data_IF_791783739365
#
_entry.id   IF_791783739365
#
_cell.length_a   1.000
_cell.length_b   1.000
_cell.length_c   1.000
_cell.angle_alpha   90.00
_cell.angle_beta   90.00
_cell.angle_gamma   90.00
#
_symmetry.space_group_name_H-M   'P 1'
#
loop_
_entity.id
_entity.type
_entity.pdbx_description
1 polymer ?
#
# COMPACT_ATOMS: atom_id res chain seq x y z
N UNK A 1 8.59 26.41 -6.16
CA UNK A 1 8.24 24.66 -6.67
C UNK A 1 6.66 24.95 -6.57
N UNK A 2 5.55 24.73 -7.30
CA UNK A 2 4.24 25.06 -7.20
C UNK A 2 4.59 23.98 -6.15
N UNK A 3 3.42 23.14 -4.93
CA UNK A 3 2.96 22.07 -4.56
C UNK A 3 1.75 21.46 -5.71
N UNK A 4 2.36 20.32 -6.17
CA UNK A 4 1.56 19.60 -6.94
C UNK A 4 0.70 19.31 -6.25
N UNK A 5 -1.06 19.70 -6.36
CA UNK A 5 -2.10 20.01 -5.72
C UNK A 5 -2.59 18.60 -5.63
N UNK A 6 -2.61 17.96 -6.06
CA UNK A 6 -3.13 16.09 -6.00
C UNK A 6 -2.05 15.10 -5.14
N UNK A 7 -0.71 15.70 -4.59
CA UNK A 7 -0.09 15.02 -3.60
C UNK A 7 -0.75 14.95 -2.23
N UNK A 8 -1.58 15.67 -1.16
CA UNK A 8 -2.49 15.70 -0.30
C UNK A 8 -3.66 14.66 -0.65
N UNK A 9 -4.20 14.37 -1.90
CA UNK A 9 -5.30 14.00 -2.65
C UNK A 9 -4.64 12.14 -2.65
N UNK A 10 -3.57 12.29 -3.19
CA UNK A 10 -2.88 11.17 -3.15
C UNK A 10 -2.60 10.21 -1.65
N UNK A 11 -2.14 10.87 -1.24
CA UNK A 11 -1.53 10.79 0.53
C UNK A 11 -2.73 10.50 0.87
N UNK A 12 -4.24 10.91 1.19
CA UNK A 12 -5.09 10.66 1.67
C UNK A 12 -5.77 9.56 1.18
N UNK A 13 -5.74 9.00 0.14
CA UNK A 13 -5.90 7.82 -1.17
C UNK A 13 -5.39 6.73 -0.34
N UNK A 14 -3.99 6.73 -0.58
CA UNK A 14 -2.99 5.38 0.28
C UNK A 14 -3.66 5.57 1.50
N UNK A 15 -4.12 6.28 2.37
CA UNK A 15 -4.66 6.22 3.75
C UNK A 15 -5.64 5.53 3.72
N UNK A 16 -6.46 6.09 2.99
CA UNK A 16 -8.62 5.52 2.86
C UNK A 16 -7.77 3.47 2.49
N UNK A 17 -6.77 3.33 1.46
CA UNK A 17 -6.80 2.18 1.21
C UNK A 17 -5.96 1.05 2.26
N UNK A 18 -5.20 1.40 2.82
CA UNK A 18 -4.77 1.08 3.97
C UNK A 18 -5.77 0.79 5.11
N UNK A 19 -6.79 1.78 5.49
CA UNK A 19 -7.74 2.03 6.32
C UNK A 19 -8.57 0.82 5.66
N UNK A 20 -8.91 0.62 4.77
CA UNK A 20 -9.76 -0.51 4.00
C UNK A 20 -9.24 -1.67 4.18
N UNK A 21 -7.59 -2.29 3.87
CA UNK A 21 -7.11 -3.44 4.30
C UNK A 21 -7.14 -3.61 5.52
N UNK A 22 -6.81 -2.91 6.86
CA UNK A 22 -7.05 -3.47 7.80
C UNK A 22 -8.64 -3.50 8.25
N UNK A 23 -9.70 -3.22 7.79
CA UNK A 23 -10.92 -3.35 8.31
C UNK A 23 -11.52 -4.66 7.60
N UNK A 24 -10.85 -4.75 6.21
CA UNK A 24 -10.61 -6.10 5.59
C UNK A 24 -10.22 -7.60 7.14
N UNK A 25 -9.03 -7.20 6.97
CA UNK A 25 -8.53 -8.23 7.95
C UNK A 25 -9.24 -8.10 9.22
N UNK A 26 -9.77 -7.24 9.89
CA UNK A 26 -10.49 -7.03 11.33
C UNK A 26 -11.80 -8.18 10.53
N UNK A 27 -12.41 -7.89 9.54
CA UNK A 27 -13.18 -9.22 9.43
C UNK A 27 -13.05 -10.28 9.04
N UNK A 28 -11.81 -10.64 8.55
CA UNK A 28 -11.18 -12.03 7.77
C UNK A 28 -10.71 -13.14 9.26
N UNK A 29 -10.14 -12.11 10.18
CA UNK A 29 -9.22 -12.77 11.60
C UNK A 29 -10.08 -11.94 12.86
N UNK A 30 -11.20 -12.26 13.61
CA UNK A 30 -11.76 -11.93 14.67
C UNK A 30 -10.95 -11.85 15.59
N UNK A 31 -10.23 -11.02 16.51
CA UNK A 31 -9.16 -10.34 17.42
C UNK A 31 -9.48 -11.66 18.28
N UNK A 32 -10.25 -12.15 18.93
CA UNK A 32 -10.48 -13.23 19.97
C UNK A 32 -10.28 -14.58 19.01
N UNK A 33 -10.16 -14.79 17.66
CA UNK A 33 -9.94 -16.75 17.57
C UNK A 33 -8.25 -16.69 17.49
N UNK A 34 -7.39 -16.44 17.55
CA UNK A 34 -5.92 -16.70 17.97
C UNK A 34 -4.72 -14.81 17.51
N UNK A 35 -4.11 -15.07 17.77
CA UNK A 35 -2.58 -13.82 17.94
C UNK A 35 -2.14 -14.35 16.80
N UNK A 36 -2.51 -15.35 16.25
CA UNK A 36 -0.92 -16.23 15.40
C UNK A 36 -1.90 -15.59 13.99
N UNK A 37 -2.84 -15.10 13.86
CA UNK A 37 -3.61 -14.53 12.50
C UNK A 37 -3.19 -13.25 12.57
N UNK A 38 -2.53 -12.40 13.54
CA UNK A 38 -2.58 -10.60 13.92
C UNK A 38 -0.94 -10.25 13.51
N UNK A 39 0.21 -11.56 13.30
CA UNK A 39 0.97 -10.97 13.13
C UNK A 39 1.40 -9.79 11.80
N UNK A 40 0.66 -9.73 10.55
CA UNK A 40 0.77 -8.80 9.42
C UNK A 40 -0.33 -7.20 9.91
N UNK A 41 -0.77 -7.00 11.06
CA UNK A 41 -1.79 -6.40 11.75
C UNK A 41 -0.19 -5.04 12.12
N UNK A 42 0.65 -5.25 12.52
CA UNK A 42 1.89 -4.32 12.68
C UNK A 42 1.95 -3.46 11.55
N UNK A 43 2.15 -4.28 10.55
CA UNK A 43 2.69 -3.76 9.23
C UNK A 43 1.70 -2.68 8.88
N UNK A 44 0.41 -3.90 8.67
CA UNK A 44 -0.91 -2.39 8.30
C UNK A 44 -1.06 -1.22 9.14
N UNK A 45 -1.09 -0.71 10.49
CA UNK A 45 -1.14 0.04 11.11
C UNK A 45 0.17 1.00 10.67
N UNK A 46 1.28 0.27 10.57
CA UNK A 46 2.28 1.13 9.95
C UNK A 46 2.47 1.72 8.64
N UNK A 47 1.84 0.72 8.18
CA UNK A 47 0.80 1.54 6.44
C UNK A 47 0.02 2.75 6.64
N UNK A 48 -0.67 2.76 7.39
CA UNK A 48 -1.95 3.41 7.76
C UNK A 48 -1.63 5.21 7.93
N UNK A 49 -0.15 4.84 9.18
CA UNK A 49 0.15 6.08 10.00
C UNK A 49 1.43 6.16 9.68
N UNK A 50 2.60 5.72 10.06
CA UNK A 50 3.86 5.98 9.15
C UNK A 50 4.33 6.53 7.72
N UNK A 51 3.89 5.68 6.64
CA UNK A 51 3.69 6.05 5.06
C UNK A 51 3.45 7.17 4.83
N UNK A 52 2.29 7.42 5.20
CA UNK A 52 1.93 9.18 5.11
C UNK A 52 2.32 10.25 5.26
N UNK A 53 3.39 10.07 6.53
CA UNK A 53 3.88 11.17 7.13
C UNK A 53 5.48 11.13 6.17
N UNK A 54 5.75 10.00 5.76
CA UNK A 54 7.06 10.26 4.84
C UNK A 54 6.70 10.44 3.49
N UNK A 55 5.16 10.63 3.18
CA UNK A 55 5.00 10.94 1.93
C UNK A 55 4.73 12.70 1.96
N UNK A 56 4.71 13.43 3.21
CA UNK A 56 4.16 14.68 3.78
C UNK A 56 5.64 15.33 3.27
N UNK A 57 6.91 14.63 3.44
CA UNK A 57 8.21 15.45 2.89
C UNK A 57 9.25 15.18 2.22
N UNK A 58 9.76 15.93 1.03
CA UNK A 58 10.16 15.23 -0.16
C UNK A 58 11.48 14.90 0.06
N UNK A 59 11.88 15.25 1.42
CA UNK A 59 13.49 14.46 1.95
C UNK A 59 13.13 12.62 2.35
N UNK A 60 12.15 12.42 2.31
CA UNK A 60 11.33 11.03 3.08
C UNK A 60 10.65 10.34 1.80
N UNK A 61 10.34 10.97 0.87
CA UNK A 61 9.36 10.37 0.25
C UNK A 61 9.96 9.11 -0.64
N UNK A 62 11.09 9.18 -1.22
CA UNK A 62 11.63 7.97 -1.53
C UNK A 62 11.57 6.50 -0.04
N UNK A 63 11.89 6.64 1.04
CA UNK A 63 12.23 6.40 2.27
C UNK A 63 10.31 5.91 2.21
N UNK A 64 9.09 6.37 2.19
CA UNK A 64 8.11 5.79 1.87
C UNK A 64 7.81 5.09 0.98
N UNK A 65 8.36 5.31 -0.23
CA UNK A 65 7.90 4.54 -1.26
C UNK A 65 8.58 3.01 -0.99
N UNK A 66 9.49 3.17 -0.70
CA UNK A 66 10.50 1.26 -0.29
C UNK A 66 9.86 1.04 0.59
N UNK A 67 9.09 1.77 1.41
CA UNK A 67 8.36 0.79 3.10
C UNK A 67 6.99 0.28 2.50
N UNK A 68 6.43 1.33 1.43
CA UNK A 68 5.20 0.78 0.88
C UNK A 68 5.24 -0.16 0.02
N UNK A 69 5.88 -0.43 -0.50
CA UNK A 69 6.80 -1.49 -1.76
C UNK A 69 7.03 -2.77 -0.41
N UNK A 70 7.70 -2.60 0.10
CA UNK A 70 8.26 -4.09 1.36
C UNK A 70 6.74 -4.23 1.86
N UNK A 71 5.82 -3.11 2.22
CA UNK A 71 4.77 -3.62 2.99
C UNK A 71 3.74 -5.13 2.22
N UNK A 72 4.19 -4.15 0.95
CA UNK A 72 2.98 -5.06 -0.13
C UNK A 72 3.68 -6.60 -0.41
N UNK A 73 4.91 -6.83 -0.40
CA UNK A 73 5.55 -7.83 -0.45
C UNK A 73 5.26 -8.42 0.81
N UNK A 74 5.83 -7.80 1.95
CA UNK A 74 5.99 -8.99 3.21
C UNK A 74 3.67 -9.59 3.10
N UNK A 75 2.78 -8.35 2.81
CA UNK A 75 1.63 -8.48 2.83
C UNK A 75 1.41 -9.64 2.09
N UNK A 76 1.94 -9.61 0.50
CA UNK A 76 1.64 -11.14 -0.39
C UNK A 76 1.91 -12.10 0.43
N UNK A 77 3.34 -12.20 0.48
CA UNK A 77 4.46 -12.95 1.34
C UNK A 77 2.86 -14.31 2.14
N UNK A 78 2.66 -13.44 2.89
CA UNK A 78 2.14 -13.70 4.37
C UNK A 78 0.70 -13.92 4.20
N UNK A 79 -0.44 -13.34 3.32
CA UNK A 79 -1.25 -13.72 2.91
C UNK A 79 -1.29 -14.66 1.95
N UNK A 80 -0.61 -15.38 1.18
CA UNK A 80 -0.34 -16.30 0.31
C UNK A 80 0.35 -17.67 0.96
N UNK A 81 1.30 -16.98 2.26
CA UNK A 81 1.59 -18.32 3.56
C UNK A 81 0.17 -18.79 3.66
N UNK A 82 -0.44 -17.94 4.39
CA UNK A 82 -1.61 -18.21 5.13
C UNK A 82 -2.49 -18.50 4.14
N UNK A 83 -3.09 -18.85 2.94
CA UNK A 83 -3.49 -19.28 2.10
C UNK A 83 -3.44 -20.36 2.08
N UNK A 84 -2.08 -21.09 1.95
CA UNK A 84 -2.04 -22.47 1.11
C UNK A 84 -2.07 -23.41 2.71
N UNK A 85 -1.79 -22.92 4.27
CA UNK A 85 -2.38 -23.49 5.49
C UNK A 85 -3.50 -23.46 6.02
N UNK A 86 -4.32 -22.77 5.56
CA UNK A 86 -5.53 -22.84 5.71
C UNK A 86 -6.90 -23.06 4.41
N UNK A 87 -6.14 -24.34 3.70
CA UNK A 87 -6.51 -24.56 2.30
C UNK A 87 -7.39 -25.71 2.70
N UNK A 88 -8.71 -26.25 3.76
CA UNK A 88 -9.23 -27.14 4.04
C UNK A 88 -10.24 -26.81 3.34
N UNK A 89 -10.73 -27.58 2.10
CA UNK A 89 -11.87 -27.72 1.39
C UNK A 89 -12.01 -28.12 -0.10
N UNK A 90 -13.06 -28.00 -0.44
CA UNK A 90 -13.23 -28.19 -2.30
C UNK A 90 -12.85 -26.97 -2.79
N UNK A 91 -11.76 -26.12 -3.92
CA UNK A 91 -11.16 -25.31 -4.60
C UNK A 91 -12.98 -24.75 -5.49
N UNK A 92 -13.73 -24.12 -4.80
CA UNK A 92 -14.90 -23.60 -5.02
C UNK A 92 -14.66 -21.98 -5.23
N UNK A 93 -15.17 -21.94 -7.01
CA UNK A 93 -14.91 -20.52 -7.34
C UNK A 93 -15.26 -18.74 -5.56
N UNK A 94 -16.50 -19.45 -5.40
CA UNK A 94 -16.91 -18.54 -4.66
C UNK A 94 -15.90 -18.49 -3.16
N UNK A 95 -15.10 -20.01 -2.74
CA UNK A 95 -14.49 -19.80 -1.45
C UNK A 95 -13.10 -19.10 -2.39
N UNK A 96 -12.58 -19.47 -3.64
CA UNK A 96 -11.51 -17.93 -4.11
C UNK A 96 -11.88 -16.91 -3.94
N UNK A 97 -13.16 -16.10 -4.05
CA UNK A 97 -13.37 -14.53 -4.15
C UNK A 97 -13.91 -14.59 -2.92
N UNK A 98 -14.37 -15.17 -1.77
CA UNK A 98 -14.95 -14.80 -0.65
C UNK A 98 -14.38 -15.16 0.45
N UNK A 99 -13.71 -16.42 0.62
CA UNK A 99 -12.50 -16.59 1.47
C UNK A 99 -10.92 -16.99 1.71
N UNK A 100 -10.44 -16.09 0.24
CA UNK A 100 -9.37 -16.38 0.13
C UNK A 100 -8.45 -14.71 0.38
N UNK A 101 -7.15 -15.55 0.48
CA UNK A 101 -6.29 -14.36 0.33
C UNK A 101 -6.49 -12.81 -0.52
N UNK A 102 -7.03 -13.50 -1.56
CA UNK A 102 -6.57 -13.18 -3.49
C UNK A 102 -7.32 -11.21 -3.15
N UNK A 103 -8.71 -11.42 -2.78
CA UNK A 103 -8.74 -9.37 -2.65
C UNK A 103 -8.04 -9.12 -1.78
N UNK A 104 -7.46 -9.57 -0.75
CA UNK A 104 -6.65 -8.46 -0.03
C UNK A 104 -5.20 -8.33 -0.74
N UNK A 105 -4.73 -9.46 -1.61
CA UNK A 105 -3.88 -9.20 -2.17
C UNK A 105 -4.19 -7.88 -3.46
N UNK A 106 -5.05 -7.71 -3.97
CA UNK A 106 -5.68 -7.02 -4.84
C UNK A 106 -5.33 -5.56 -4.06
N UNK A 107 -6.05 -5.50 -3.20
CA UNK A 107 -6.37 -4.08 -2.50
C UNK A 107 -4.80 -4.02 -2.06
N UNK A 108 -3.62 -4.80 -1.52
CA UNK A 108 -2.41 -4.16 -1.30
C UNK A 108 -1.40 -3.42 -2.55
N UNK A 109 -1.55 -4.36 -3.72
CA UNK A 109 -1.19 -3.82 -4.90
C UNK A 109 -2.00 -3.04 -5.69
N UNK A 110 -2.90 -2.02 -5.12
CA UNK A 110 -3.51 -0.64 -5.59
C UNK A 110 -2.66 0.70 -5.02
N UNK A 111 -1.66 -0.10 -3.63
CA UNK A 111 -1.04 1.06 -3.03
C UNK A 111 0.10 1.16 -4.17
N UNK A 112 0.85 0.25 -4.70
CA UNK A 112 2.05 0.72 -5.33
C UNK A 112 1.99 1.59 -6.68
N UNK A 113 0.86 1.80 -7.48
CA UNK A 113 0.97 2.59 -8.61
C UNK A 113 0.66 4.12 -7.84
N UNK A 114 -0.49 4.35 -6.76
CA UNK A 114 -0.18 5.46 -5.82
C UNK A 114 0.86 5.91 -5.46
N UNK A 115 1.87 5.03 -4.80
CA UNK A 115 3.09 4.95 -3.83
C UNK A 115 3.80 5.91 -5.39
N UNK A 116 4.25 5.74 -7.03
CA UNK A 116 4.74 5.97 -7.89
C UNK A 116 4.85 6.81 -8.19
N UNK A 117 2.76 7.53 -8.12
CA UNK A 117 2.82 8.73 -8.29
C UNK A 117 2.89 10.24 -7.31
N UNK A 118 3.03 9.75 -5.89
CA UNK A 118 3.59 9.89 -5.15
C UNK A 118 5.33 10.98 -5.16
N UNK A 119 5.77 9.36 -5.59
CA UNK A 119 6.95 9.78 -5.71
C UNK A 119 7.41 10.59 -7.12
N UNK A 120 6.85 10.56 -8.32
CA UNK A 120 6.95 11.09 -9.34
C UNK A 120 7.19 12.99 -9.54
N UNK A 121 5.50 12.98 -8.23
CA UNK A 121 5.13 14.55 -8.28
C UNK A 121 6.05 14.98 -6.89
N UNK A 122 6.75 14.37 -6.55
CA UNK A 122 8.17 14.89 -5.37
C UNK A 122 9.20 14.97 -5.37
N UNK A 123 9.71 14.16 -6.44
CA UNK A 123 11.29 14.43 -7.06
C UNK A 123 11.32 14.92 -7.97
N UNK A 124 12.21 15.81 -8.02
CA UNK A 124 12.39 16.35 -9.28
C UNK A 124 12.87 15.25 -10.92
N UNK A 125 12.08 15.57 -11.35
CA UNK A 125 12.95 14.43 -12.70
C UNK A 125 13.81 15.20 -13.35
N UNK A 126 15.17 14.65 -13.29
CA UNK A 126 16.50 15.20 -13.39
C UNK A 126 17.11 15.88 -14.83
N UNK A 127 16.01 15.96 -15.53
CA UNK A 127 15.64 15.91 -17.44
C UNK A 127 15.25 17.29 -17.73
N UNK A 128 14.43 18.12 -16.97
CA UNK A 128 13.48 19.68 -17.28
C UNK A 128 14.32 20.62 -17.34
N UNK A 129 15.93 20.30 -17.62
CA UNK A 129 16.83 21.67 -17.24
C UNK A 129 17.23 21.38 -18.70
N UNK A 130 16.33 22.57 -19.33
CA UNK A 130 17.44 23.51 -20.90
C UNK A 130 16.59 23.37 -21.88
N UNK A 131 15.58 24.36 -22.27
CA UNK A 131 14.70 24.44 -23.46
C UNK A 131 14.00 25.74 -23.20
N UNK A 132 14.26 27.11 -22.58
CA UNK A 132 13.13 27.96 -22.80
C UNK A 132 14.13 29.15 -22.39
N UNK A 133 15.37 29.93 -23.30
CA UNK A 133 15.36 30.89 -23.07
C UNK A 133 16.52 31.07 -24.61
N UNK A 134 15.72 31.68 -25.57
CA UNK A 134 16.49 32.36 -27.36
C UNK A 134 15.97 32.49 -28.31
N UNK A 135 15.13 33.42 -28.01
CA UNK A 135 14.62 34.26 -29.13
C UNK A 135 14.30 35.59 -28.60
N UNK A 136 14.78 36.34 -28.49
CA UNK A 136 14.91 38.29 -28.88
C UNK A 136 15.21 38.46 -29.67
#
# INVERSE_FOLDING_TARGET
MRPVRSVPFLIALHMLISLAGVLIHIKLHHPSESIYYWWASPLSVFSLLVIPVLYSRTSTVAWGFMLTAGTIIFGTIGMFYFSLMTLEGPLTLSGILFKSALPAIIILWIKLPIAVYILRAMVPQAGESKGGGAAK
#
